data_IF_007618010568
#
_entry.id   IF_007618010568
#
_cell.length_a   1.000
_cell.length_b   1.000
_cell.length_c   1.000
_cell.angle_alpha   90.00
_cell.angle_beta   90.00
_cell.angle_gamma   90.00
#
_symmetry.space_group_name_H-M   'P 1'
#
loop_
_entity.id
_entity.type
_entity.pdbx_description
1 polymer ?
#
# COMPACT_ATOMS: atom_id res chain seq x y z
N UNK A 1 29.32 -24.72 20.58
CA UNK A 1 28.49 -23.33 20.82
C UNK A 1 28.41 -22.57 20.11
N UNK A 2 27.85 -22.37 19.49
CA UNK A 2 27.91 -21.45 18.32
C UNK A 2 27.32 -19.77 18.67
N UNK A 3 27.61 -18.59 18.77
CA UNK A 3 27.62 -17.22 19.37
C UNK A 3 27.22 -16.37 18.11
N UNK A 4 25.78 -15.91 18.71
CA UNK A 4 24.98 -14.87 17.73
C UNK A 4 25.83 -13.94 16.99
N UNK A 5 26.65 -13.97 16.09
CA UNK A 5 27.48 -12.64 15.24
C UNK A 5 26.51 -12.83 14.14
N UNK A 6 25.67 -13.49 13.78
CA UNK A 6 26.29 -13.25 11.79
C UNK A 6 24.37 -12.87 12.34
N UNK A 7 23.63 -12.37 12.31
CA UNK A 7 22.64 -11.39 12.45
C UNK A 7 22.12 -10.17 11.95
N UNK A 8 23.57 -9.53 12.63
CA UNK A 8 23.74 -8.09 12.78
C UNK A 8 23.95 -7.38 11.41
N UNK A 9 24.85 -7.81 10.65
CA UNK A 9 25.54 -7.96 9.61
C UNK A 9 24.65 -7.67 8.57
N UNK A 10 23.01 -9.07 8.78
CA UNK A 10 22.43 -9.00 7.58
C UNK A 10 21.12 -7.96 7.37
N UNK A 11 21.53 -7.96 8.69
CA UNK A 11 19.66 -6.82 9.32
C UNK A 11 20.40 -5.39 8.84
N UNK A 12 21.42 -5.19 8.98
CA UNK A 12 22.23 -3.97 8.65
C UNK A 12 22.21 -4.24 6.98
N UNK A 13 22.76 -4.53 6.56
CA UNK A 13 22.80 -5.19 5.21
C UNK A 13 21.72 -4.63 4.37
N UNK A 14 20.56 -5.90 4.89
CA UNK A 14 18.96 -4.64 4.25
C UNK A 14 18.58 -3.67 4.64
N UNK A 15 18.80 -3.39 5.90
CA UNK A 15 18.58 -1.98 6.08
C UNK A 15 19.11 -0.56 4.84
N UNK A 16 20.41 -0.86 5.11
CA UNK A 16 21.18 -0.06 3.85
C UNK A 16 20.73 -0.20 2.72
N UNK A 17 20.42 -1.82 2.13
CA UNK A 17 19.76 -1.63 0.96
C UNK A 17 18.21 -0.77 0.70
N UNK A 18 17.41 -1.01 1.92
CA UNK A 18 16.68 -0.21 1.70
C UNK A 18 16.21 1.14 1.68
N UNK A 19 17.58 1.62 2.69
CA UNK A 19 17.77 3.27 2.20
C UNK A 19 18.51 3.60 1.02
N UNK A 20 18.70 2.60 0.35
CA UNK A 20 19.82 3.16 -0.79
C UNK A 20 18.32 2.62 -1.93
N UNK A 21 17.41 2.14 -2.10
CA UNK A 21 16.09 1.94 -2.31
C UNK A 21 15.44 3.26 -2.43
N UNK A 22 15.02 3.82 -1.16
CA UNK A 22 14.62 4.66 -0.58
C UNK A 22 15.21 6.00 -1.28
N UNK A 23 16.21 5.94 -1.40
CA UNK A 23 17.29 7.24 -1.75
C UNK A 23 17.04 7.44 -2.90
N UNK A 24 16.92 6.06 -3.89
CA UNK A 24 16.88 6.46 -5.22
C UNK A 24 15.16 6.83 -6.05
N UNK A 25 14.67 6.32 -5.32
CA UNK A 25 13.35 6.82 -5.36
C UNK A 25 12.90 8.14 -4.71
N UNK A 26 13.71 8.93 -4.22
CA UNK A 26 13.33 10.08 -3.62
C UNK A 26 13.73 10.87 -4.38
N UNK A 27 15.12 10.49 -5.14
CA UNK A 27 16.04 11.14 -6.70
C UNK A 27 15.12 10.69 -7.68
N UNK A 28 14.00 9.75 -8.12
CA UNK A 28 13.50 9.96 -8.99
C UNK A 28 12.02 11.07 -8.84
N UNK A 29 11.88 11.00 -7.92
CA UNK A 29 10.84 11.78 -7.29
C UNK A 29 11.43 13.55 -7.78
N UNK A 30 12.66 13.70 -7.19
CA UNK A 30 12.74 15.19 -7.78
C UNK A 30 13.04 15.39 -8.96
N UNK A 31 13.80 14.12 -9.75
CA UNK A 31 13.90 14.24 -11.22
C UNK A 31 12.50 14.52 -11.95
N UNK A 32 11.34 13.76 -11.60
CA UNK A 32 10.07 14.27 -12.22
C UNK A 32 9.47 15.40 -12.50
N UNK A 33 9.59 15.78 -11.35
CA UNK A 33 9.70 17.61 -10.61
C UNK A 33 8.05 17.23 -10.58
N UNK A 34 6.84 15.96 -11.26
CA UNK A 34 5.79 16.39 -11.33
C UNK A 34 5.29 15.56 -10.04
N UNK A 35 4.58 16.00 -8.99
CA UNK A 35 4.12 15.09 -7.17
C UNK A 35 2.71 14.06 -8.09
N UNK A 36 2.27 14.71 -9.29
CA UNK A 36 1.06 13.73 -9.35
C UNK A 36 1.65 12.30 -10.31
N UNK A 37 3.01 12.49 -10.58
CA UNK A 37 3.33 10.92 -11.14
C UNK A 37 4.22 9.67 -10.40
N UNK A 38 4.97 10.53 -9.60
CA UNK A 38 6.46 10.05 -8.43
C UNK A 38 6.07 10.71 -7.23
N UNK A 39 5.13 11.14 -6.42
CA UNK A 39 5.25 11.60 -5.29
C UNK A 39 6.53 11.03 -4.50
N UNK A 40 7.53 12.05 -3.73
CA UNK A 40 8.18 11.52 -2.82
C UNK A 40 8.12 10.67 -1.45
N UNK A 41 8.87 9.32 -1.27
CA UNK A 41 8.16 8.35 -0.05
C UNK A 41 7.48 9.47 0.90
N UNK A 42 8.32 10.41 1.24
CA UNK A 42 8.00 11.32 2.61
C UNK A 42 6.00 11.51 3.12
N UNK A 43 6.11 12.16 1.07
CA UNK A 43 4.88 12.73 1.05
C UNK A 43 3.73 11.92 0.32
N UNK A 44 4.20 10.59 0.20
CA UNK A 44 3.47 9.14 -0.13
C UNK A 44 3.15 9.29 2.34
N UNK A 45 4.17 8.82 3.04
CA UNK A 45 3.59 8.47 4.14
C UNK A 45 2.97 9.39 5.12
N UNK A 46 3.03 10.66 4.44
CA UNK A 46 2.22 11.46 5.32
C UNK A 46 0.55 11.53 4.66
N UNK A 47 0.62 11.59 3.03
CA UNK A 47 -0.65 11.79 3.00
C UNK A 47 -1.60 10.20 3.29
N UNK A 48 -0.90 8.84 3.33
CA UNK A 48 -1.47 8.03 3.80
C UNK A 48 -1.86 7.77 5.28
N UNK A 49 -1.23 8.35 6.18
CA UNK A 49 -1.26 8.79 7.68
C UNK A 49 -2.54 9.81 8.29
N UNK A 50 -2.55 10.99 6.97
CA UNK A 50 -3.88 12.30 7.32
C UNK A 50 -5.04 11.14 6.51
N UNK A 51 -4.71 10.67 5.61
CA UNK A 51 -6.32 9.58 4.75
C UNK A 51 -6.62 8.67 5.61
N UNK A 52 -5.90 7.72 6.62
CA UNK A 52 -6.02 6.73 7.06
C UNK A 52 -6.60 7.51 8.51
N UNK A 53 -6.55 8.65 8.85
CA UNK A 53 -7.28 9.42 9.97
C UNK A 53 -8.46 9.93 9.79
N UNK A 54 -8.39 10.50 8.33
CA UNK A 54 -10.09 10.41 8.13
C UNK A 54 -11.15 9.71 7.81
N UNK A 55 -12.10 9.94 8.57
CA UNK A 55 -13.26 8.88 8.70
C UNK A 55 -13.80 8.54 7.49
N UNK A 56 -13.88 9.48 6.09
CA UNK A 56 -14.39 9.53 4.71
C UNK A 56 -13.79 8.49 4.11
N UNK A 57 -12.27 8.68 4.40
CA UNK A 57 -11.38 7.39 4.11
C UNK A 57 -11.91 5.78 4.09
N UNK A 58 -12.39 5.40 5.57
CA UNK A 58 -12.72 4.56 6.05
C UNK A 58 -14.46 4.65 5.28
N UNK A 59 -15.04 5.17 5.09
CA UNK A 59 -16.41 5.37 4.77
C UNK A 59 -16.72 4.95 3.48
N UNK A 60 -15.53 5.36 3.02
CA UNK A 60 -15.02 5.19 0.71
C UNK A 60 -14.84 3.49 1.12
N UNK A 61 -13.92 2.80 1.62
CA UNK A 61 -13.31 1.84 1.42
C UNK A 61 -14.74 0.77 2.09
N UNK A 62 -15.17 0.86 2.89
CA UNK A 62 -16.48 0.31 3.12
C UNK A 62 -17.48 0.81 2.27
N UNK A 63 -17.84 1.42 1.77
CA UNK A 63 -18.86 1.61 0.59
C UNK A 63 -18.28 1.11 -0.76
N UNK A 64 -16.77 0.48 -1.35
CA UNK A 64 -16.59 0.12 -2.29
C UNK A 64 -16.68 -1.44 -2.25
N UNK A 65 -16.27 -1.90 -0.67
CA UNK A 65 -16.77 -3.44 -0.36
C UNK A 65 -18.03 -3.76 -0.32
N UNK A 66 -18.73 -3.30 0.54
CA UNK A 66 -19.96 -3.28 0.52
C UNK A 66 -20.66 -3.60 -1.12
N UNK A 67 -20.38 -2.70 -2.22
CA UNK A 67 -21.27 -2.51 -3.21
C UNK A 67 -20.42 -3.92 -3.61
N UNK A 68 -19.10 -4.33 -3.52
CA UNK A 68 -18.57 -5.48 -4.17
C UNK A 68 -19.46 -6.47 -3.70
N UNK A 69 -19.72 -6.55 -2.59
CA UNK A 69 -20.00 -7.96 -2.05
C UNK A 69 -22.01 -8.11 -2.26
N UNK A 70 -21.96 -6.97 -2.60
CA UNK A 70 -23.99 -7.00 -2.97
C UNK A 70 -24.02 -7.49 -4.71
N UNK A 71 -22.78 -6.90 -5.64
CA UNK A 71 -22.86 -7.14 -6.63
C UNK A 71 -22.47 -8.63 -6.87
N UNK A 72 -21.97 -9.45 -6.29
CA UNK A 72 -21.73 -11.28 -6.30
C UNK A 72 -22.29 -11.14 -5.61
N UNK A 73 -23.45 -10.89 -4.21
CA UNK A 73 -24.83 -11.63 -3.99
C UNK A 73 -25.64 -11.54 -5.22
N UNK A 74 -26.32 -10.46 -5.63
CA UNK A 74 -27.24 -10.17 -7.15
C UNK A 74 -26.76 -11.47 -7.92
N UNK A 75 -25.34 -11.29 -8.09
CA UNK A 75 -25.52 -11.77 -9.65
C UNK A 75 -25.08 -13.16 -9.22
N UNK A 76 -24.72 -13.82 -7.95
CA UNK A 76 -25.34 -15.52 -7.48
C UNK A 76 -27.06 -15.94 -7.54
N UNK A 77 -27.97 -14.78 -7.35
CA UNK A 77 -28.97 -14.60 -7.14
C UNK A 77 -29.59 -14.76 -8.54
N UNK A 78 -29.07 -14.12 -9.64
CA UNK A 78 -29.67 -14.19 -10.63
C UNK A 78 -29.51 -15.30 -11.35
N UNK A 79 -27.75 -15.55 -11.29
CA UNK A 79 -27.10 -16.89 -11.90
C UNK A 79 -28.28 -18.15 -11.60
N UNK A 80 -28.81 -18.56 -9.86
CA UNK A 80 -29.40 -19.25 -9.85
C UNK A 80 -30.69 -19.23 -10.18
N UNK A 81 -31.63 -17.80 -10.11
CA UNK A 81 -32.89 -18.03 -11.01
C UNK A 81 -32.82 -18.38 -12.50
N UNK A 82 -31.60 -17.96 -13.15
CA UNK A 82 -31.86 -18.75 -14.76
C UNK A 82 -31.34 -19.74 -15.03
N UNK A 83 -30.63 -20.41 -13.68
CA UNK A 83 -29.84 -21.39 -13.92
C UNK A 83 -30.50 -22.96 -14.39
N UNK A 84 -31.69 -22.53 -13.57
CA UNK A 84 -32.93 -23.39 -12.75
C UNK A 84 -34.48 -23.43 -13.54
#
# INVERSE_FOLDING_TARGET
MKISITVETTAIKKLCILLFWLFVWELCSLFIGNSLILPSPFEVIKTLFILARGTYFWKSVFSSIVRVILGILISIVIGIVLGV
#
